data_IF_957150599526
#
_entry.id   IF_957150599526
#
_cell.length_a   1.000
_cell.length_b   1.000
_cell.length_c   1.000
_cell.angle_alpha   90.00
_cell.angle_beta   90.00
_cell.angle_gamma   90.00
#
_symmetry.space_group_name_H-M   'P 1'
#
loop_
_entity.id
_entity.type
_entity.pdbx_description
1 polymer ?
#
# COMPACT_ATOMS: atom_id res chain seq x y z
N UNK A 1 12.51 -19.75 -21.58
CA UNK A 1 12.40 -18.68 -20.85
C UNK A 1 11.56 -17.81 -21.31
N UNK A 2 10.34 -17.42 -19.91
CA UNK A 2 9.14 -16.58 -20.74
C UNK A 2 9.48 -15.15 -20.31
N UNK A 3 9.56 -14.22 -21.35
CA UNK A 3 9.47 -12.88 -21.30
C UNK A 3 9.00 -12.10 -19.85
N UNK A 4 9.52 -11.49 -19.28
CA UNK A 4 8.67 -10.33 -18.33
C UNK A 4 7.24 -9.95 -18.47
N UNK A 5 7.50 -9.44 -20.09
CA UNK A 5 6.52 -8.68 -20.74
C UNK A 5 5.39 -9.72 -21.12
N UNK A 6 5.63 -10.67 -21.93
CA UNK A 6 4.81 -11.88 -21.96
C UNK A 6 3.86 -12.66 -21.22
N UNK A 7 4.73 -12.89 -19.64
CA UNK A 7 4.17 -13.43 -18.37
C UNK A 7 3.22 -12.28 -18.04
N UNK A 8 3.69 -11.38 -17.95
CA UNK A 8 2.66 -9.82 -17.64
C UNK A 8 1.20 -9.83 -18.36
N UNK A 9 1.71 -9.67 -19.76
CA UNK A 9 0.51 -9.70 -20.62
C UNK A 9 -0.55 -11.17 -20.67
N UNK A 10 0.14 -11.87 -20.31
CA UNK A 10 -0.62 -13.42 -19.60
C UNK A 10 -1.35 -12.96 -18.35
N UNK A 11 -1.08 -12.93 -17.54
CA UNK A 11 -1.44 -12.38 -16.12
C UNK A 11 -2.39 -11.45 -16.22
N UNK A 12 -2.40 -10.07 -16.95
CA UNK A 12 -3.43 -9.47 -16.74
C UNK A 12 -4.88 -9.90 -17.47
N UNK A 13 -4.66 -10.18 -18.99
CA UNK A 13 -5.51 -11.30 -20.05
C UNK A 13 -6.08 -11.92 -19.08
N UNK A 14 -5.89 -13.20 -17.99
CA UNK A 14 -5.95 -14.19 -17.48
C UNK A 14 -6.78 -13.73 -16.28
N UNK A 15 -6.69 -12.36 -15.72
CA UNK A 15 -7.35 -11.79 -14.56
C UNK A 15 -8.69 -11.49 -15.04
N UNK A 16 -9.72 -11.72 -13.70
CA UNK A 16 -10.92 -10.99 -13.86
C UNK A 16 -10.55 -9.13 -13.46
N UNK A 17 -11.74 -8.63 -13.79
CA UNK A 17 -11.69 -6.82 -13.63
C UNK A 17 -11.15 -6.26 -12.56
N UNK A 18 -11.49 -7.15 -11.31
CA UNK A 18 -11.16 -6.64 -9.29
C UNK A 18 -9.50 -7.34 -9.65
N UNK A 19 -9.09 -8.34 -9.67
CA UNK A 19 -7.84 -9.06 -9.97
C UNK A 19 -7.03 -8.19 -10.33
N UNK A 20 -7.45 -7.84 -11.96
CA UNK A 20 -6.29 -6.64 -13.03
C UNK A 20 -5.99 -5.59 -12.33
N UNK A 21 -7.32 -4.60 -11.28
CA UNK A 21 -6.76 -3.86 -10.78
C UNK A 21 -5.82 -3.90 -9.59
N UNK A 22 -5.99 -4.33 -8.93
CA UNK A 22 -4.94 -5.20 -7.80
C UNK A 22 -3.76 -5.63 -8.48
N UNK A 23 -3.36 -6.03 -9.15
CA UNK A 23 -1.99 -6.48 -10.05
C UNK A 23 -1.69 -4.97 -10.50
N UNK A 24 -2.38 -3.96 -11.13
CA UNK A 24 -1.81 -3.09 -11.88
C UNK A 24 -1.57 -1.97 -10.39
N UNK A 25 -2.15 -1.80 -9.73
CA UNK A 25 -1.89 -1.16 -7.83
C UNK A 25 -0.40 -1.12 -7.83
N UNK A 26 -0.56 -2.79 -7.40
CA UNK A 26 0.42 -3.62 -7.05
C UNK A 26 1.93 -3.37 -7.72
N UNK A 27 1.53 -3.62 -8.81
CA UNK A 27 2.92 -3.35 -9.59
C UNK A 27 3.16 -1.89 -9.76
N UNK A 28 1.95 -0.48 -9.76
CA UNK A 28 3.00 0.41 -9.44
C UNK A 28 3.28 0.95 -8.61
N UNK A 29 2.95 0.06 -7.46
CA UNK A 29 3.36 0.33 -5.85
C UNK A 29 4.88 -0.07 -5.51
N UNK A 30 5.04 -0.97 -6.21
CA UNK A 30 6.57 -1.95 -6.24
C UNK A 30 7.27 -1.06 -6.97
N UNK A 31 7.04 -0.91 -8.60
CA UNK A 31 7.90 -0.18 -9.37
C UNK A 31 7.96 1.50 -8.49
N UNK A 32 7.14 2.03 -8.27
CA UNK A 32 7.11 2.99 -7.27
C UNK A 32 8.28 3.48 -6.32
N UNK A 33 7.81 1.90 -5.68
CA UNK A 33 8.94 1.66 -4.05
C UNK A 33 10.30 1.58 -4.34
N UNK A 34 10.69 0.83 -5.89
CA UNK A 34 11.75 0.43 -6.38
C UNK A 34 12.84 2.21 -6.55
N UNK A 35 12.02 2.59 -7.11
CA UNK A 35 12.30 4.26 -8.09
C UNK A 35 12.56 5.65 -6.65
N UNK A 36 12.66 5.01 -5.71
CA UNK A 36 13.18 4.93 -3.85
C UNK A 36 14.45 4.95 -3.94
N UNK A 37 15.41 5.55 -4.44
CA UNK A 37 16.46 5.53 -4.40
C UNK A 37 16.32 6.12 -2.93
N UNK A 38 17.13 5.63 -1.61
CA UNK A 38 16.67 6.05 -0.17
C UNK A 38 16.45 7.55 -0.26
N UNK A 39 15.60 8.04 0.01
CA UNK A 39 15.33 9.70 -0.23
C UNK A 39 16.31 9.88 1.04
N UNK A 40 16.72 11.18 0.10
CA UNK A 40 17.67 12.15 1.24
C UNK A 40 16.28 12.55 2.04
N UNK A 41 16.51 12.86 3.47
CA UNK A 41 15.47 13.22 4.44
C UNK A 41 15.26 14.40 3.73
N UNK A 42 14.07 14.15 3.46
CA UNK A 42 12.82 15.00 3.06
C UNK A 42 12.89 16.29 3.91
N UNK A 43 12.60 17.28 4.30
CA UNK A 43 12.23 18.44 5.50
C UNK A 43 11.01 17.92 5.71
N UNK A 44 11.07 17.05 6.80
CA UNK A 44 9.89 16.88 7.13
C UNK A 44 8.15 17.54 6.68
N UNK A 45 7.45 16.91 5.79
CA UNK A 45 6.21 17.43 5.22
C UNK A 45 5.64 17.79 6.57
N UNK A 46 5.07 19.00 6.69
CA UNK A 46 3.91 19.28 8.18
C UNK A 46 3.14 18.91 7.95
N UNK A 47 2.55 17.82 8.88
CA UNK A 47 0.95 17.49 8.50
C UNK A 47 0.41 18.32 8.69
N UNK A 48 -0.86 18.20 7.59
CA UNK A 48 -2.19 18.86 6.88
C UNK A 48 -3.43 17.86 7.50
N UNK A 49 -4.40 18.26 7.31
CA UNK A 49 -5.29 17.63 7.13
C UNK A 49 -5.83 17.83 5.44
N UNK A 50 -6.83 16.51 5.15
CA UNK A 50 -6.86 16.53 3.72
C UNK A 50 -7.56 17.72 3.19
N UNK A 51 -8.27 17.74 1.86
CA UNK A 51 -9.25 18.67 1.46
C UNK A 51 -10.56 18.66 1.87
N UNK A 52 -11.53 19.72 2.18
CA UNK A 52 -12.98 19.58 2.60
C UNK A 52 -13.74 18.28 1.66
N UNK A 53 -14.43 17.23 2.64
CA UNK A 53 -14.92 15.98 2.04
C UNK A 53 -14.08 14.83 2.21
N UNK A 54 -12.71 15.04 1.98
CA UNK A 54 -11.85 13.63 1.69
C UNK A 54 -11.63 12.86 2.93
N UNK A 55 -11.39 11.62 3.01
CA UNK A 55 -10.52 10.87 3.89
C UNK A 55 -9.20 10.85 3.28
N UNK A 56 -8.17 10.89 5.00
CA UNK A 56 -6.77 10.64 4.69
C UNK A 56 -6.58 9.07 4.99
N UNK A 57 -5.85 7.90 4.62
CA UNK A 57 -5.48 7.37 5.12
C UNK A 57 -3.96 7.06 5.23
N UNK A 58 -3.26 6.63 6.65
CA UNK A 58 -2.05 6.56 6.62
C UNK A 58 -2.02 4.88 6.73
N UNK A 59 -0.61 4.16 6.40
CA UNK A 59 -0.25 3.29 6.73
C UNK A 59 1.12 3.38 7.22
N UNK A 60 1.43 2.46 8.03
CA UNK A 60 2.77 2.15 8.49
C UNK A 60 2.99 0.82 8.66
N UNK A 61 4.07 -0.04 8.34
CA UNK A 61 4.33 -1.35 8.75
C UNK A 61 5.42 -1.05 9.49
N UNK A 62 5.50 -2.31 10.20
CA UNK A 62 6.73 -3.30 11.05
C UNK A 62 7.15 -4.31 10.63
N UNK A 63 8.07 -4.63 10.18
CA UNK A 63 9.09 -5.50 9.74
C UNK A 63 9.70 -6.09 11.25
N UNK A 64 9.31 -7.53 11.63
CA UNK A 64 10.75 -8.16 12.58
C UNK A 64 10.87 -9.52 11.66
N UNK A 65 12.23 -9.28 11.81
CA UNK A 65 13.42 -9.63 10.06
C UNK A 65 13.58 -11.21 10.85
N UNK A 66 13.55 -11.00 12.34
CA UNK A 66 13.97 -12.47 13.20
C UNK A 66 12.84 -13.47 13.49
N UNK A 67 11.74 -12.82 13.51
CA UNK A 67 10.59 -13.45 13.49
C UNK A 67 9.53 -14.00 12.41
N UNK A 68 10.57 -13.37 10.99
CA UNK A 68 9.75 -13.19 9.85
C UNK A 68 7.91 -12.81 9.53
N UNK A 69 8.24 -11.84 10.34
CA UNK A 69 6.63 -11.16 10.84
C UNK A 69 6.72 -9.52 10.16
N UNK A 70 5.76 -9.30 9.51
CA UNK A 70 5.23 -8.07 9.27
C UNK A 70 3.79 -7.67 9.80
N UNK A 71 3.71 -6.58 10.60
CA UNK A 71 2.05 -6.22 11.30
C UNK A 71 2.16 -4.80 10.26
N UNK A 72 1.18 -4.44 9.70
CA UNK A 72 0.75 -3.19 8.83
C UNK A 72 -0.88 -2.79 9.93
N UNK A 73 -0.92 -1.26 9.97
CA UNK A 73 -1.76 -0.62 10.63
C UNK A 73 -1.49 0.57 9.56
N UNK A 74 -3.08 1.21 9.61
CA UNK A 74 -3.50 2.16 9.33
C UNK A 74 -4.71 2.58 10.49
N UNK A 75 -4.38 4.28 9.84
CA UNK A 75 -5.76 5.25 10.64
C UNK A 75 -6.32 6.19 9.38
N UNK A 76 -7.40 5.67 9.67
CA UNK A 76 -8.32 6.84 8.75
C UNK A 76 -9.00 8.17 9.26
N UNK A 77 -8.61 9.06 8.60
CA UNK A 77 -9.60 10.52 9.32
C UNK A 77 -10.01 11.04 8.22
N UNK A 78 -11.16 12.53 8.80
CA UNK A 78 -11.80 13.01 7.80
C UNK A 78 -10.41 14.53 7.56
N UNK A 79 -11.46 15.54 6.95
CA UNK A 79 -10.87 16.84 6.80
C UNK A 79 -11.39 17.59 8.37
N UNK A 80 -11.56 16.84 9.11
CA UNK A 80 -12.02 17.69 10.41
C UNK A 80 -10.74 16.94 11.23
N UNK A 81 -9.62 16.00 11.00
CA UNK A 81 -9.24 15.59 11.54
C UNK A 81 -9.55 14.20 12.48
N UNK A 82 -10.93 14.14 12.35
CA UNK A 82 -11.40 12.86 13.31
C UNK A 82 -11.18 11.75 13.00
N UNK A 83 -10.92 10.77 13.62
CA UNK A 83 -10.63 9.16 13.41
C UNK A 83 -12.19 8.94 12.64
N UNK A 84 -11.46 8.38 11.70
CA UNK A 84 -13.22 7.61 10.99
C UNK A 84 -13.11 6.05 11.18
N UNK A 85 -11.82 5.27 11.18
CA UNK A 85 -11.66 4.35 11.58
C UNK A 85 -9.85 3.81 11.91
N UNK A 86 -9.73 2.34 11.94
CA UNK A 86 -8.12 2.16 12.69
C UNK A 86 -8.57 0.67 12.71
N UNK A 87 -7.33 0.53 12.01
CA UNK A 87 -7.24 -0.95 11.93
C UNK A 87 -5.52 -1.72 12.04
N UNK A 88 -5.43 -2.76 11.83
CA UNK A 88 -4.11 -3.51 11.77
C UNK A 88 -4.20 -5.20 11.68
N UNK A 89 -3.10 -5.56 10.56
CA UNK A 89 -2.95 -6.81 9.90
C UNK A 89 -1.47 -7.38 10.66
N UNK A 90 -1.78 -8.54 11.00
CA UNK A 90 -0.27 -9.60 11.45
C UNK A 90 -0.41 -9.95 10.07
N UNK A 91 0.78 -10.39 9.34
CA UNK A 91 1.60 -11.25 8.36
C UNK A 91 2.84 -11.81 8.90
N UNK A 92 2.63 -13.14 8.26
CA UNK A 92 3.51 -14.05 8.35
C UNK A 92 4.68 -14.56 7.19
N UNK A 93 5.61 -15.31 7.79
CA UNK A 93 6.59 -15.03 6.39
C UNK A 93 6.98 -14.43 5.50
N UNK A 94 6.78 -13.08 5.68
CA UNK A 94 6.94 -11.48 5.26
C UNK A 94 8.78 -11.35 5.66
N UNK A 95 9.50 -11.00 4.28
CA UNK A 95 10.69 -11.44 4.00
C UNK A 95 11.34 -10.07 3.76
N UNK A 96 10.35 -8.75 3.18
CA UNK A 96 11.46 -7.69 2.93
C UNK A 96 9.71 -6.42 3.21
N UNK A 97 10.66 -5.77 3.82
CA UNK A 97 9.83 -4.12 4.09
C UNK A 97 8.99 -3.75 3.02
N UNK A 98 8.99 -4.22 1.90
CA UNK A 98 8.70 -3.78 0.64
C UNK A 98 6.95 -4.39 0.65
N UNK A 99 7.03 -5.57 0.76
CA UNK A 99 5.67 -6.74 1.13
C UNK A 99 5.08 -6.98 1.84
N UNK A 100 5.64 -6.12 3.17
CA UNK A 100 4.89 -5.67 4.39
C UNK A 100 3.78 -4.58 3.90
N UNK A 101 4.36 -3.81 3.66
CA UNK A 101 3.62 -1.94 2.86
C UNK A 101 2.74 -2.36 1.94
N UNK A 102 2.80 -3.48 0.77
CA UNK A 102 2.11 -3.95 -0.17
C UNK A 102 0.88 -4.71 0.46
N UNK A 103 1.20 -5.53 1.52
CA UNK A 103 0.30 -6.08 2.23
C UNK A 103 -0.45 -5.12 2.73
N UNK A 104 -0.42 -3.94 3.50
CA UNK A 104 -1.01 -3.16 4.66
C UNK A 104 -2.08 -2.31 3.69
N UNK A 105 -2.07 -2.61 2.15
CA UNK A 105 -2.53 -1.66 1.15
C UNK A 105 -3.72 -2.66 1.02
N UNK A 106 -3.33 -4.08 0.51
CA UNK A 106 -4.74 -5.00 0.14
C UNK A 106 -5.89 -4.80 1.33
N UNK A 107 -6.07 -5.00 2.72
CA UNK A 107 -7.06 -4.56 3.78
C UNK A 107 -8.12 -3.50 3.35
N UNK A 108 -7.61 -2.00 3.04
CA UNK A 108 -7.88 -1.27 2.79
C UNK A 108 -8.82 -1.41 1.30
N UNK A 109 -8.03 -1.66 0.16
CA UNK A 109 -8.93 -1.98 -0.99
C UNK A 109 -10.32 -2.77 -1.40
N UNK A 110 -9.87 -3.60 0.12
CA UNK A 110 -10.97 -4.98 -0.23
C UNK A 110 -11.90 -4.56 0.91
N UNK A 111 -12.16 -3.71 2.11
CA UNK A 111 -13.08 -3.59 2.97
C UNK A 111 -13.77 -2.00 2.96
N UNK A 112 -13.15 -0.85 2.23
CA UNK A 112 -12.90 0.24 2.14
C UNK A 112 -13.21 0.71 0.29
N UNK A 113 -14.54 0.91 -0.13
CA UNK A 113 -14.23 1.59 -1.50
C UNK A 113 -13.06 2.45 -1.85
N UNK A 114 -12.49 2.50 -3.06
CA UNK A 114 -11.73 3.37 -3.60
C UNK A 114 -11.66 4.58 -2.64
N UNK A 115 -10.47 4.55 -2.18
CA UNK A 115 -9.76 5.94 -2.13
C UNK A 115 -8.50 6.35 -2.41
N UNK A 116 -8.02 7.83 -2.92
CA UNK A 116 -7.29 8.26 -3.49
C UNK A 116 -6.13 8.56 -2.62
N UNK A 117 -4.94 7.63 -2.63
CA UNK A 117 -3.61 8.18 -2.22
C UNK A 117 -2.99 8.91 -2.90
N UNK A 118 -2.30 9.66 -2.28
CA UNK A 118 -1.18 10.78 -2.32
C UNK A 118 -0.02 10.54 -1.56
N UNK A 119 0.88 10.24 -2.10
CA UNK A 119 2.22 9.82 -1.29
C UNK A 119 2.88 11.20 -1.09
#
# INVERSE_FOLDING_TARGET
MVNFNEWLSWLLENSDKNRKRVIVVTIWVICSAENLKHPQPRSMVKWSPPPQGWLKINVDARLSIAKKRAVSDFIIRNDEEFIMGLGFQGHNLVHSVVIAEVLAMAPICTGFGFFKCYS
#
